data_IF_582263071244
#
_entry.id   IF_582263071244
#
_cell.length_a   1.000
_cell.length_b   1.000
_cell.length_c   1.000
_cell.angle_alpha   90.00
_cell.angle_beta   90.00
_cell.angle_gamma   90.00
#
_symmetry.space_group_name_H-M   'P 1'
#
loop_
_entity.id
_entity.type
_entity.pdbx_description
1 polymer ?
#
# COMPACT_ATOMS: atom_id res chain seq x y z
N UNK A 1 23.53 -13.48 -25.30
CA UNK A 1 23.04 -14.21 -26.28
C UNK A 1 22.00 -15.21 -26.08
N UNK A 2 21.90 -15.80 -24.41
CA UNK A 2 20.85 -17.27 -24.45
C UNK A 2 19.56 -16.29 -23.78
N UNK A 3 19.07 -14.91 -23.92
CA UNK A 3 17.55 -14.93 -23.65
C UNK A 3 16.37 -14.58 -24.42
N UNK A 4 16.93 -14.29 -25.89
CA UNK A 4 16.44 -14.18 -27.31
C UNK A 4 16.07 -15.55 -27.70
N UNK A 5 16.91 -16.58 -27.41
CA UNK A 5 16.14 -18.03 -27.74
C UNK A 5 15.36 -18.68 -26.88
N UNK A 6 15.36 -18.15 -26.32
CA UNK A 6 14.47 -19.03 -24.84
C UNK A 6 12.81 -17.83 -25.15
N UNK A 7 12.77 -16.98 -25.33
CA UNK A 7 11.45 -16.35 -26.14
C UNK A 7 10.84 -16.56 -26.81
N UNK A 8 11.99 -16.69 -27.89
CA UNK A 8 11.45 -17.37 -29.61
C UNK A 8 10.64 -19.18 -29.29
N UNK A 9 11.60 -19.48 -28.97
CA UNK A 9 11.12 -20.85 -28.25
C UNK A 9 9.82 -21.10 -27.64
N UNK A 10 9.53 -20.09 -26.65
CA UNK A 10 8.39 -19.98 -25.67
C UNK A 10 7.47 -19.40 -26.91
N UNK A 11 7.22 -18.44 -27.57
CA UNK A 11 6.57 -18.25 -28.39
C UNK A 11 6.29 -19.35 -29.07
N UNK A 12 7.18 -19.91 -29.65
CA UNK A 12 6.58 -21.24 -30.52
C UNK A 12 5.81 -21.97 -29.75
N UNK A 13 6.10 -22.43 -28.60
CA UNK A 13 5.47 -23.42 -27.73
C UNK A 13 3.96 -22.60 -27.37
N UNK A 14 3.72 -21.98 -27.37
CA UNK A 14 2.60 -21.71 -27.06
C UNK A 14 1.46 -21.23 -28.21
N UNK A 15 2.08 -20.78 -29.06
CA UNK A 15 1.39 -20.53 -30.65
C UNK A 15 0.94 -22.09 -31.47
N UNK A 16 1.46 -22.94 -30.85
CA UNK A 16 1.56 -24.41 -30.99
C UNK A 16 0.27 -24.59 -30.10
N UNK A 17 0.04 -24.39 -29.20
CA UNK A 17 -0.97 -24.50 -27.78
C UNK A 17 -1.91 -24.12 -28.54
N UNK A 18 -1.76 -22.78 -28.68
CA UNK A 18 -3.29 -22.10 -29.32
C UNK A 18 -3.50 -22.39 -30.46
N UNK A 19 -2.74 -23.30 -31.95
CA UNK A 19 -3.22 -23.72 -32.38
C UNK A 19 -4.27 -25.51 -32.35
N UNK A 20 -3.47 -26.02 -31.30
CA UNK A 20 -4.29 -27.12 -30.43
C UNK A 20 -5.73 -27.13 -29.93
N UNK A 21 -5.62 -25.54 -29.06
CA UNK A 21 -6.82 -25.56 -28.53
C UNK A 21 -7.12 -23.80 -29.13
N UNK A 22 -8.08 -23.24 -29.52
CA UNK A 22 -8.15 -22.08 -29.83
C UNK A 22 -8.73 -21.28 -28.78
N UNK A 23 -8.77 -22.00 -27.47
CA UNK A 23 -9.58 -21.41 -26.25
C UNK A 23 -8.46 -21.26 -25.16
N UNK A 24 -7.42 -21.68 -25.34
CA UNK A 24 -6.76 -21.98 -24.04
C UNK A 24 -5.89 -20.92 -23.56
N UNK A 25 -6.70 -20.23 -22.39
CA UNK A 25 -6.98 -18.81 -21.83
C UNK A 25 -5.12 -18.65 -21.32
N UNK A 26 -4.63 -19.64 -20.97
CA UNK A 26 -2.72 -19.86 -20.02
C UNK A 26 -1.86 -19.20 -21.32
N UNK A 27 -2.67 -19.81 -22.34
CA UNK A 27 -1.41 -19.57 -23.45
C UNK A 27 -1.56 -18.49 -24.11
N UNK A 28 -2.90 -17.72 -24.42
CA UNK A 28 -3.03 -16.80 -24.56
C UNK A 28 -2.19 -15.22 -23.54
N UNK A 29 -2.68 -16.08 -22.57
CA UNK A 29 -2.17 -15.00 -21.18
C UNK A 29 -0.63 -14.99 -20.85
N UNK A 30 0.51 -16.26 -21.37
CA UNK A 30 1.75 -16.42 -21.14
C UNK A 30 2.42 -15.73 -22.69
N UNK A 31 1.51 -15.60 -23.55
CA UNK A 31 2.26 -15.49 -24.68
C UNK A 31 2.39 -14.14 -24.49
N UNK A 32 0.97 -13.01 -23.91
CA UNK A 32 1.14 -11.80 -23.98
C UNK A 32 1.94 -11.43 -22.72
N UNK A 33 2.21 -12.41 -21.53
CA UNK A 33 3.80 -12.04 -21.25
C UNK A 33 5.20 -11.69 -21.71
N UNK A 34 5.30 -13.06 -22.40
CA UNK A 34 6.59 -12.94 -22.97
C UNK A 34 6.63 -11.71 -24.43
N UNK A 35 5.48 -11.15 -24.84
CA UNK A 35 5.83 -9.84 -25.47
C UNK A 35 5.99 -8.57 -24.87
N UNK A 36 5.07 -8.81 -23.85
CA UNK A 36 5.13 -7.62 -22.82
C UNK A 36 6.55 -7.36 -22.24
N UNK A 37 7.77 -8.81 -21.92
CA UNK A 37 8.68 -8.60 -21.46
C UNK A 37 10.03 -8.47 -22.93
N UNK A 38 9.37 -8.60 -23.77
CA UNK A 38 10.12 -8.32 -25.04
C UNK A 38 9.95 -6.61 -25.45
N UNK A 39 9.27 -6.00 -24.59
CA UNK A 39 8.30 -4.74 -24.91
C UNK A 39 7.73 -4.75 -26.38
N UNK A 40 7.05 -5.41 -26.59
CA UNK A 40 6.20 -5.61 -28.12
C UNK A 40 4.59 -5.34 -27.28
N UNK A 41 4.16 -4.28 -26.68
CA UNK A 41 3.41 -4.15 -25.77
C UNK A 41 1.94 -4.26 -26.75
N UNK A 42 1.87 -4.00 -28.16
CA UNK A 42 0.62 -4.21 -29.06
C UNK A 42 0.34 -5.49 -29.12
N UNK A 43 1.44 -6.48 -29.37
CA UNK A 43 0.96 -8.18 -29.13
C UNK A 43 0.43 -8.69 -27.57
N UNK A 44 1.20 -8.23 -27.16
CA UNK A 44 0.85 -8.90 -25.42
C UNK A 44 -0.43 -7.95 -25.19
N UNK A 45 -1.30 -6.96 -25.62
CA UNK A 45 -2.42 -6.12 -25.62
C UNK A 45 -3.15 -7.03 -26.25
N UNK A 46 -3.39 -7.77 -27.79
CA UNK A 46 -3.86 -8.81 -28.53
C UNK A 46 -4.01 -10.40 -28.20
N UNK A 47 -2.91 -10.51 -27.38
CA UNK A 47 -2.73 -11.90 -26.69
C UNK A 47 -3.93 -11.34 -25.21
N UNK A 48 -3.67 -10.65 -24.09
CA UNK A 48 -4.18 -10.41 -23.06
C UNK A 48 -6.05 -10.49 -23.42
N UNK A 49 -6.21 -9.39 -24.48
CA UNK A 49 -7.68 -9.50 -24.89
C UNK A 49 -8.32 -10.82 -25.26
N UNK A 50 -7.80 -11.49 -26.19
CA UNK A 50 -8.37 -12.84 -26.58
C UNK A 50 -7.91 -13.83 -25.26
N UNK A 51 -7.77 -13.71 -24.26
CA UNK A 51 -7.63 -14.24 -22.77
C UNK A 51 -8.75 -13.75 -22.41
N UNK A 52 -9.10 -12.52 -22.05
CA UNK A 52 -10.58 -12.16 -21.36
C UNK A 52 -11.31 -12.62 -22.24
N UNK A 53 -11.36 -12.16 -23.67
CA UNK A 53 -12.77 -12.78 -24.27
C UNK A 53 -12.68 -14.59 -24.31
N UNK A 54 -11.94 -15.31 -23.46
CA UNK A 54 -11.98 -16.50 -23.03
C UNK A 54 -11.93 -16.81 -22.21
N UNK A 55 -12.23 -15.96 -21.16
CA UNK A 55 -12.57 -15.87 -19.44
C UNK A 55 -12.24 -14.54 -18.69
N UNK A 56 -13.39 -13.86 -18.92
CA UNK A 56 -13.03 -12.17 -18.18
C UNK A 56 -13.24 -12.27 -16.63
N UNK A 57 -12.73 -13.33 -15.99
CA UNK A 57 -12.71 -13.23 -14.58
C UNK A 57 -11.66 -13.40 -13.95
N UNK A 58 -10.28 -12.85 -14.80
CA UNK A 58 -9.12 -13.11 -14.15
C UNK A 58 -8.73 -11.91 -14.07
N UNK A 59 -8.28 -11.30 -13.09
CA UNK A 59 -7.90 -10.01 -12.64
C UNK A 59 -6.23 -9.66 -12.99
N UNK A 60 -5.44 -10.53 -13.13
CA UNK A 60 -3.81 -10.43 -13.45
C UNK A 60 -4.18 -10.17 -15.21
N UNK A 61 -4.87 -11.01 -15.68
CA UNK A 61 -4.84 -10.46 -16.89
C UNK A 61 -5.11 -8.99 -17.46
N UNK A 62 -6.06 -8.12 -16.55
CA UNK A 62 -6.69 -6.94 -16.69
C UNK A 62 -5.43 -6.18 -16.41
N UNK A 63 -4.55 -6.41 -14.83
CA UNK A 63 -3.61 -5.62 -14.70
C UNK A 63 -2.62 -5.83 -15.89
N UNK A 64 -2.35 -6.78 -16.40
CA UNK A 64 -1.03 -6.70 -17.38
C UNK A 64 -1.39 -6.29 -18.68
N UNK A 65 -2.76 -6.02 -18.96
CA UNK A 65 -3.79 -5.42 -20.00
C UNK A 65 -3.29 -3.99 -19.91
N UNK A 66 -3.42 -3.28 -18.35
CA UNK A 66 -3.57 -2.49 -18.03
C UNK A 66 -2.15 -1.72 -18.04
N UNK A 67 -1.13 -2.64 -17.55
CA UNK A 67 0.33 -1.97 -17.86
C UNK A 67 0.49 -1.92 -19.13
N UNK A 68 0.39 -2.76 -20.31
CA UNK A 68 0.69 -2.70 -21.59
C UNK A 68 0.11 -0.99 -21.98
N UNK A 69 -1.22 -1.09 -21.65
CA UNK A 69 -1.15 0.12 -22.35
C UNK A 69 -0.63 1.27 -22.10
N UNK A 70 -0.30 1.52 -20.66
CA UNK A 70 0.49 2.71 -19.97
C UNK A 70 1.95 3.01 -20.73
N UNK A 71 2.30 1.77 -21.02
CA UNK A 71 3.66 1.63 -21.53
C UNK A 71 3.25 1.91 -22.98
N UNK A 72 2.20 2.27 -23.36
CA UNK A 72 2.07 2.71 -25.02
C UNK A 72 1.64 4.07 -24.83
N UNK A 73 1.38 4.81 -23.84
CA UNK A 73 0.47 5.36 -24.06
C UNK A 73 -0.68 6.29 -23.74
N UNK A 74 -1.53 4.96 -23.60
CA UNK A 74 -2.87 4.53 -23.32
C UNK A 74 -3.40 4.67 -22.14
N UNK A 75 -3.41 6.32 -21.72
CA UNK A 75 -3.79 6.03 -20.11
C UNK A 75 -4.88 5.75 -19.91
N UNK A 76 -6.40 6.26 -20.47
CA UNK A 76 -7.36 6.02 -20.19
C UNK A 76 -7.58 4.81 -20.43
N UNK A 77 -7.23 4.05 -21.06
CA UNK A 77 -7.45 2.23 -21.29
C UNK A 77 -6.93 1.82 -20.37
N UNK A 78 -5.40 1.76 -19.94
CA UNK A 78 -5.25 1.80 -18.54
C UNK A 78 -5.55 1.94 -17.29
N UNK A 79 -6.34 2.92 -17.42
CA UNK A 79 -6.94 2.83 -15.81
C UNK A 79 -8.17 2.29 -15.60
N UNK A 80 -8.78 2.22 -17.17
CA UNK A 80 -10.35 1.26 -17.48
C UNK A 80 -9.62 -0.58 -16.82
N UNK A 81 -8.53 -0.72 -17.70
CA UNK A 81 -8.00 -2.34 -17.06
C UNK A 81 -8.08 -2.49 -15.76
N UNK A 82 -7.39 -1.55 -15.14
CA UNK A 82 -7.17 -1.59 -13.43
C UNK A 82 -7.86 -1.48 -12.98
N UNK A 83 -9.46 -0.73 -13.35
CA UNK A 83 -10.77 -1.09 -12.70
C UNK A 83 -11.17 -1.99 -12.87
N UNK A 84 -11.07 -2.65 -14.04
CA UNK A 84 -11.85 -4.00 -14.43
C UNK A 84 -10.89 -5.28 -13.44
N UNK A 85 -9.54 -5.45 -13.21
CA UNK A 85 -8.54 -6.36 -12.36
C UNK A 85 -9.11 -5.47 -10.90
N UNK A 86 -9.50 -4.97 -10.61
CA UNK A 86 -9.90 -4.37 -8.61
C UNK A 86 -11.44 -4.84 -8.99
N UNK A 87 -11.69 -4.57 -9.78
CA UNK A 87 -13.25 -5.10 -9.41
C UNK A 87 -13.63 -6.61 -9.53
N UNK A 88 -12.45 -7.32 -10.52
CA UNK A 88 -12.83 -8.88 -10.57
C UNK A 88 -12.09 -9.43 -9.19
N UNK A 89 -10.83 -8.48 -8.63
CA UNK A 89 -9.80 -9.13 -7.31
C UNK A 89 -11.26 -8.78 -6.29
N UNK A 90 -12.14 -8.16 -5.85
CA UNK A 90 -12.74 -7.49 -5.43
C UNK A 90 -14.46 -8.63 -5.33
N UNK A 91 -14.79 -8.83 -6.82
CA UNK A 91 -15.70 -10.40 -6.52
C UNK A 91 -15.33 -11.37 -6.23
N UNK A 92 -14.31 -11.60 -6.42
CA UNK A 92 -13.30 -13.01 -5.54
C UNK A 92 -13.63 -12.96 -4.71
N UNK A 93 -13.09 -11.78 -3.82
CA UNK A 93 -12.87 -11.81 -2.60
C UNK A 93 -14.80 -11.87 -2.14
N UNK A 94 -15.42 -11.32 -2.39
CA UNK A 94 -17.04 -10.96 -1.92
C UNK A 94 -17.44 -12.17 -1.95
N UNK A 95 -17.15 -13.27 -3.36
CA UNK A 95 -17.54 -14.74 -3.34
C UNK A 95 -17.16 -15.62 -2.52
N UNK A 96 -15.76 -15.73 -2.07
CA UNK A 96 -15.02 -16.28 -0.81
C UNK A 96 -15.77 -15.60 0.39
N UNK A 97 -15.96 -14.60 0.15
CA UNK A 97 -16.76 -14.00 1.70
C UNK A 97 -18.02 -14.02 1.98
N UNK A 98 -18.85 -14.67 1.11
CA UNK A 98 -20.44 -15.24 2.12
C UNK A 98 -19.98 -16.06 3.00
N UNK A 99 -18.93 -16.62 3.20
CA UNK A 99 -18.16 -17.53 4.53
C UNK A 99 -17.18 -16.55 5.06
N UNK A 100 -17.61 -15.72 5.68
CA UNK A 100 -16.70 -15.24 6.64
C UNK A 100 -14.92 -15.00 6.51
N UNK A 101 -14.27 -14.17 6.16
CA UNK A 101 -13.26 -13.88 6.09
C UNK A 101 -13.69 -13.49 7.73
N UNK A 102 -12.46 -14.14 8.83
CA UNK A 102 -12.48 -13.41 10.08
C UNK A 102 -11.82 -11.53 9.60
N UNK A 103 -12.31 -10.98 10.25
CA UNK A 103 -11.37 -9.50 10.01
C UNK A 103 -10.33 -9.35 10.32
N UNK A 104 -9.33 -9.81 9.43
CA UNK A 104 -7.72 -9.63 8.94
C UNK A 104 -7.57 -8.79 8.07
N UNK A 105 -8.31 -8.20 7.60
CA UNK A 105 -7.86 -7.35 6.46
C UNK A 105 -7.51 -5.80 7.26
N UNK A 106 -6.14 -5.70 6.57
CA UNK A 106 -5.80 -4.23 7.33
C UNK A 106 -6.14 -3.30 6.14
N UNK A 107 -6.38 -1.99 7.34
CA UNK A 107 -6.71 -0.87 6.23
C UNK A 107 -5.47 0.17 6.56
N UNK A 108 -4.81 0.91 5.58
CA UNK A 108 -3.96 1.89 5.86
C UNK A 108 -4.27 3.04 5.97
N UNK A 109 -3.87 3.93 6.21
CA UNK A 109 -5.19 5.01 6.61
C UNK A 109 -3.35 6.21 6.52
N UNK A 110 -3.58 6.85 5.46
CA UNK A 110 -1.99 7.56 5.78
C UNK A 110 -2.92 9.11 6.19
N UNK A 111 -2.69 10.15 7.32
CA UNK A 111 -3.13 10.82 7.83
C UNK A 111 -2.79 12.11 7.41
N UNK A 112 -1.33 11.77 6.94
CA UNK A 112 -0.81 12.76 6.31
C UNK A 112 0.26 12.41 5.42
N UNK A 113 0.83 13.12 4.79
CA UNK A 113 2.15 12.64 3.46
C UNK A 113 3.14 13.81 3.58
N UNK A 114 3.45 14.42 5.15
CA UNK A 114 4.34 15.33 5.42
C UNK A 114 4.99 14.60 6.13
N UNK A 115 6.26 14.45 6.20
CA UNK A 115 7.26 13.57 7.26
C UNK A 115 8.49 14.72 7.67
N UNK A 116 9.20 14.79 8.66
CA UNK A 116 10.34 15.63 8.99
C UNK A 116 11.22 14.66 8.90
N UNK A 117 11.45 13.74 8.29
CA UNK A 117 13.08 13.49 7.78
C UNK A 117 12.78 12.93 6.66
N UNK A 118 14.11 12.90 6.17
CA UNK A 118 14.63 12.88 4.29
C UNK A 118 15.45 11.75 4.30
N UNK A 119 15.15 10.58 4.82
CA UNK A 119 15.19 9.05 4.81
C UNK A 119 15.94 9.11 3.23
N UNK A 120 17.22 8.24 2.95
CA UNK A 120 17.57 7.98 1.62
C UNK A 120 16.81 6.85 1.38
N UNK A 121 16.68 6.40 1.88
CA UNK A 121 16.00 5.23 1.80
C UNK A 121 14.18 4.96 1.08
N UNK A 122 13.42 6.25 1.78
CA UNK A 122 11.94 6.51 1.74
C UNK A 122 11.87 7.36 0.50
N UNK A 123 11.31 7.06 -0.16
CA UNK A 123 10.54 7.42 -1.77
C UNK A 123 9.51 8.79 -1.41
N UNK A 124 9.82 9.06 0.27
CA UNK A 124 8.91 10.50 0.33
C UNK A 124 9.35 11.79 -0.13
N UNK A 125 10.12 12.10 -0.57
CA UNK A 125 10.81 13.16 -1.34
C UNK A 125 10.13 12.90 -3.15
N UNK A 126 10.01 11.61 -3.33
CA UNK A 126 9.59 12.21 -4.70
C UNK A 126 8.48 12.23 -4.65
N UNK A 127 7.71 12.46 -4.09
CA UNK A 127 5.73 12.64 -4.29
C UNK A 127 5.71 13.95 -5.10
N UNK A 128 4.51 12.93 -5.97
CA UNK A 128 4.46 14.43 -6.86
C UNK A 128 2.96 14.72 -6.57
N UNK A 129 2.41 14.48 -5.41
CA UNK A 129 1.17 15.22 -4.98
C UNK A 129 1.79 16.52 -3.96
N UNK A 130 0.66 17.35 -3.62
CA UNK A 130 0.93 18.47 -2.70
C UNK A 130 0.91 17.60 -1.10
N UNK A 131 1.76 18.31 0.19
CA UNK A 131 1.99 17.98 0.83
C UNK A 131 0.78 18.57 1.56
N UNK A 132 0.10 17.47 2.53
CA UNK A 132 -0.92 17.82 3.66
C UNK A 132 -1.38 17.04 4.86
N UNK A 133 -2.09 17.50 5.13
CA UNK A 133 -3.27 16.87 6.17
C UNK A 133 -4.56 16.63 5.45
N UNK A 134 -4.82 15.14 6.42
CA UNK A 134 -5.98 14.89 6.00
C UNK A 134 -7.52 15.34 7.17
N UNK A 135 -8.13 16.08 6.34
CA UNK A 135 -9.47 16.84 7.19
C UNK A 135 -9.61 15.91 8.62
N UNK A 136 -10.16 16.20 9.53
CA UNK A 136 -10.50 15.96 10.81
C UNK A 136 -11.76 15.28 9.99
N UNK A 137 -13.15 15.69 9.47
CA UNK A 137 -14.13 15.74 9.07
C UNK A 137 -14.18 14.20 8.27
N UNK A 138 -12.66 13.90 7.36
CA UNK A 138 -13.32 13.13 6.21
C UNK A 138 -12.46 11.89 7.36
N UNK A 139 -11.86 12.19 7.92
CA UNK A 139 -11.01 11.08 9.01
C UNK A 139 -12.18 10.19 9.93
N UNK A 140 -12.97 11.40 10.33
CA UNK A 140 -14.42 10.83 11.15
C UNK A 140 -15.65 9.98 9.86
N UNK A 141 -15.39 10.56 9.08
CA UNK A 141 -16.35 10.18 8.07
C UNK A 141 -15.96 8.67 7.42
N UNK A 142 -14.77 8.06 7.50
CA UNK A 142 -13.68 6.99 7.12
C UNK A 142 -14.51 6.14 8.36
N UNK A 143 -13.83 6.82 9.54
CA UNK A 143 -14.11 5.54 10.83
C UNK A 143 -15.78 5.44 10.79
N UNK A 144 -16.50 6.26 10.35
CA UNK A 144 -17.60 6.01 10.72
C UNK A 144 -18.65 4.90 9.46
N UNK A 145 -17.78 4.71 8.58
CA UNK A 145 -17.75 3.99 7.32
C UNK A 145 -17.12 2.50 8.02
N UNK A 146 -16.45 2.51 8.56
CA UNK A 146 -14.98 1.50 8.61
C UNK A 146 -16.53 0.63 9.93
N UNK A 147 -16.37 1.21 11.25
CA UNK A 147 -17.56 0.82 12.07
C UNK A 147 -18.86 0.57 11.60
N UNK A 148 -19.67 0.65 10.81
CA UNK A 148 -21.09 0.65 10.06
C UNK A 148 -20.87 -0.51 9.12
N UNK A 149 -19.63 -0.50 8.50
CA UNK A 149 -19.75 -1.73 7.48
C UNK A 149 -19.37 -2.84 8.27
N UNK A 150 -18.73 -2.64 9.00
CA UNK A 150 -17.74 -3.68 9.48
C UNK A 150 -16.64 -4.16 8.54
N UNK A 151 -16.08 -3.06 8.13
CA UNK A 151 -15.00 -3.63 6.71
C UNK A 151 -13.80 -3.80 7.15
N UNK A 152 -12.96 -3.63 8.42
CA UNK A 152 -11.71 -3.81 9.16
C UNK A 152 -12.11 -3.64 10.35
N UNK A 153 -10.93 -4.67 11.01
CA UNK A 153 -10.71 -4.89 12.49
C UNK A 153 -9.91 -3.89 13.09
N UNK A 154 -8.82 -4.26 12.32
CA UNK A 154 -7.85 -2.81 13.00
C UNK A 154 -7.16 -1.71 11.25
N UNK A 155 -7.34 -0.42 11.94
CA UNK A 155 -6.75 0.57 11.08
C UNK A 155 -5.07 0.92 11.35
N UNK A 156 -3.49 0.63 10.41
CA UNK A 156 -2.45 1.41 10.45
C UNK A 156 -2.52 2.61 10.41
N UNK A 157 -2.01 3.66 10.49
CA UNK A 157 -1.95 4.83 10.38
C UNK A 157 -0.61 4.64 10.32
N UNK A 158 0.00 4.41 8.60
CA UNK A 158 1.28 4.32 8.19
C UNK A 158 1.62 4.45 6.74
N UNK A 159 2.05 4.96 6.40
CA UNK A 159 2.57 5.15 4.51
C UNK A 159 3.80 5.86 4.14
N UNK A 160 3.78 7.02 3.75
CA UNK A 160 4.53 7.85 3.14
C UNK A 160 4.80 8.95 4.32
N UNK A 161 4.16 9.35 5.22
CA UNK A 161 4.03 10.38 6.25
C UNK A 161 4.41 10.39 7.94
N UNK A 162 4.61 10.92 8.73
CA UNK A 162 4.78 10.62 9.75
C UNK A 162 3.18 11.32 10.34
N UNK A 163 2.63 10.24 11.15
CA UNK A 163 1.34 10.98 11.47
C UNK A 163 1.39 11.23 13.03
N UNK A 164 2.25 11.51 13.18
CA UNK A 164 2.38 12.39 14.97
C UNK A 164 2.89 14.12 14.10
N UNK A 165 2.99 14.08 13.43
CA UNK A 165 2.78 15.38 13.06
C UNK A 165 1.80 16.38 12.75
N UNK A 166 0.32 15.07 12.52
CA UNK A 166 -0.54 15.47 12.12
C UNK A 166 -1.74 16.64 13.83
N UNK A 167 -1.75 17.80 13.59
CA UNK A 167 -1.79 18.55 14.76
C UNK A 167 -3.36 18.26 15.57
N UNK A 168 -4.21 17.41 14.63
CA UNK A 168 -5.70 16.88 15.40
C UNK A 168 -5.34 15.48 15.31
N UNK A 169 -4.11 14.96 15.53
CA UNK A 169 -4.05 12.98 15.58
C UNK A 169 -4.88 12.86 17.26
N UNK A 170 -4.57 13.04 18.36
CA UNK A 170 -5.72 12.34 19.60
C UNK A 170 -6.97 12.61 19.42
N UNK A 171 -7.63 14.02 18.58
CA UNK A 171 -9.01 13.85 18.49
C UNK A 171 -9.28 12.75 17.08
N UNK A 172 -8.28 12.55 16.37
CA UNK A 172 -8.76 11.55 15.34
C UNK A 172 -8.68 9.75 15.86
N UNK A 173 -7.66 10.02 17.09
CA UNK A 173 -7.45 8.37 17.92
C UNK A 173 -8.98 8.27 18.33
N UNK A 174 -8.98 9.58 19.58
CA UNK A 174 -10.45 9.35 20.23
C UNK A 174 -11.78 8.79 19.81
N UNK A 175 -11.82 9.26 18.40
CA UNK A 175 -12.94 9.32 17.50
C UNK A 175 -13.14 7.62 16.86
N UNK A 176 -11.83 7.40 16.91
CA UNK A 176 -11.68 5.98 16.09
C UNK A 176 -11.92 4.78 17.15
N UNK A 177 -11.54 5.47 18.69
CA UNK A 177 -11.43 4.68 19.80
C UNK A 177 -13.06 4.00 20.07
N UNK A 178 -13.56 5.88 19.79
CA UNK A 178 -15.42 5.54 20.25
C UNK A 178 -16.26 5.19 19.32
N UNK A 179 -15.71 4.92 17.92
CA UNK A 179 -16.31 4.27 16.67
C UNK A 179 -15.86 2.36 16.77
N UNK A 180 -15.37 1.85 18.07
CA UNK A 180 -14.66 0.63 18.10
C UNK A 180 -13.66 0.10 17.04
N UNK A 181 -12.90 1.13 16.73
CA UNK A 181 -11.84 1.24 15.63
C UNK A 181 -11.01 1.02 16.12
N UNK A 182 -9.94 -0.35 16.15
CA UNK A 182 -8.66 -0.54 16.69
C UNK A 182 -7.49 -0.02 15.61
N UNK A 183 -6.77 0.90 16.52
CA UNK A 183 -5.70 2.01 15.41
C UNK A 183 -4.16 1.42 16.05
N UNK A 184 -3.51 0.82 14.76
CA UNK A 184 -2.04 0.71 15.20
C UNK A 184 -1.30 2.01 14.40
N UNK A 185 -0.61 2.69 15.36
CA UNK A 185 0.38 3.79 14.41
C UNK A 185 1.66 3.13 14.42
N UNK A 186 2.39 3.49 13.60
CA UNK A 186 3.37 3.84 13.17
C UNK A 186 4.33 4.96 13.21
N UNK A 187 5.51 5.34 13.93
CA UNK A 187 6.04 6.62 13.97
C UNK A 187 7.26 6.46 14.15
N UNK A 188 8.02 7.42 13.09
CA UNK A 188 9.68 7.79 13.26
C UNK A 188 10.22 7.94 14.78
N UNK A 189 9.24 8.17 15.80
CA UNK A 189 9.61 9.00 16.76
C UNK A 189 10.42 10.05 17.12
N UNK A 190 10.33 10.88 16.17
CA UNK A 190 11.04 12.28 16.07
C UNK A 190 10.12 13.12 17.35
N UNK A 191 8.89 13.16 17.00
CA UNK A 191 7.86 13.87 17.83
C UNK A 191 6.95 13.33 19.07
N UNK A 192 8.12 12.24 19.33
CA UNK A 192 7.94 11.56 21.11
C UNK A 192 8.14 12.82 21.89
N UNK A 193 7.74 13.72 22.68
CA UNK A 193 8.24 14.74 23.62
C UNK A 193 7.25 14.15 24.45
N UNK A 194 7.44 14.78 25.63
CA UNK A 194 6.73 15.03 27.21
C UNK A 194 5.83 15.29 27.26
N UNK A 195 5.23 16.36 26.28
CA UNK A 195 3.83 16.41 26.08
C UNK A 195 2.83 15.92 25.38
N UNK A 196 3.26 15.01 24.23
CA UNK A 196 2.82 14.46 23.62
C UNK A 196 2.56 12.71 23.93
N UNK A 197 3.32 11.97 24.60
CA UNK A 197 3.61 10.59 24.76
C UNK A 197 1.96 10.51 25.33
N UNK A 198 1.98 10.78 26.76
CA UNK A 198 0.98 10.61 27.74
C UNK A 198 -0.42 10.67 26.94
N UNK A 199 -0.47 11.69 26.23
CA UNK A 199 -1.77 11.80 25.21
C UNK A 199 -2.02 10.91 24.45
N UNK A 200 -0.74 10.41 23.81
CA UNK A 200 -0.71 9.46 22.64
C UNK A 200 -1.00 8.29 23.21
N UNK A 201 -0.41 7.77 24.22
CA UNK A 201 -0.84 6.53 25.07
C UNK A 201 -2.08 6.20 25.75
N UNK A 202 -2.75 7.56 25.66
CA UNK A 202 -4.29 7.47 26.08
C UNK A 202 -5.07 7.09 25.21
N UNK A 203 -4.55 7.91 24.00
CA UNK A 203 -5.60 7.76 22.90
C UNK A 203 -5.57 6.80 22.03
N UNK A 204 -4.52 6.22 22.08
CA UNK A 204 -4.55 4.48 21.19
C UNK A 204 -4.79 3.63 21.54
N UNK A 205 -5.64 2.90 20.92
CA UNK A 205 -6.92 1.85 21.07
C UNK A 205 -5.81 0.25 20.42
N UNK A 206 -4.84 0.56 19.81
CA UNK A 206 -3.86 -0.61 19.62
C UNK A 206 -2.30 -0.39 19.92
N UNK A 207 -1.88 -1.01 18.69
CA UNK A 207 0.07 -0.52 18.72
C UNK A 207 0.47 0.85 18.63
N UNK A 208 1.54 0.88 19.42
CA UNK A 208 2.30 2.15 18.50
C UNK A 208 3.74 1.04 18.23
N UNK A 209 3.78 1.09 17.11
CA UNK A 209 5.69 0.92 16.50
C UNK A 209 6.29 1.81 16.28
N UNK A 210 7.32 1.63 16.71
CA UNK A 210 8.23 3.07 16.80
C UNK A 210 9.32 2.89 16.18
N UNK A 211 9.94 3.35 14.81
CA UNK A 211 10.48 2.91 14.03
C UNK A 211 11.97 3.07 14.02
N UNK A 212 12.65 2.17 14.85
CA UNK A 212 14.20 2.53 15.13
C UNK A 212 14.97 1.90 13.84
N UNK A 213 15.28 2.50 12.92
CA UNK A 213 15.85 2.00 11.43
C UNK A 213 17.04 2.13 11.81
N UNK A 214 17.76 3.34 12.47
CA UNK A 214 18.92 3.54 12.62
C UNK A 214 19.44 3.51 14.05
N UNK A 215 20.18 2.50 14.60
CA UNK A 215 19.98 1.88 15.86
C UNK A 215 21.56 3.00 16.50
N UNK A 216 22.64 3.16 15.69
CA UNK A 216 23.50 3.86 16.35
C UNK A 216 23.52 5.59 15.66
N UNK A 217 24.52 6.46 15.93
CA UNK A 217 24.47 7.94 15.86
C UNK A 217 25.28 7.97 14.55
N UNK A 218 26.31 6.72 13.84
CA UNK A 218 26.64 6.77 13.04
C UNK A 218 25.98 6.78 11.84
N UNK A 219 24.77 5.49 11.63
CA UNK A 219 23.53 5.23 11.01
C UNK A 219 22.66 6.41 10.93
N UNK A 220 22.69 7.23 11.77
CA UNK A 220 21.35 8.47 11.80
C UNK A 220 21.53 9.47 10.88
N UNK A 221 22.37 9.50 10.08
CA UNK A 221 22.84 10.41 9.36
C UNK A 221 22.21 10.34 7.75
N UNK A 222 21.53 8.85 7.54
CA UNK A 222 21.30 8.36 6.44
C UNK A 222 19.18 9.24 6.55
N UNK A 223 19.19 9.70 7.88
CA UNK A 223 17.92 10.48 7.94
C UNK A 223 17.43 11.41 7.16
N UNK A 224 18.93 12.48 6.99
CA UNK A 224 19.01 13.80 6.70
C UNK A 224 18.94 14.73 8.26
N UNK A 225 19.28 15.91 7.59
CA UNK A 225 19.16 16.68 8.38
C UNK A 225 17.65 17.36 8.78
N UNK A 226 17.66 17.17 10.21
CA UNK A 226 16.06 16.88 10.86
C UNK A 226 16.21 18.12 11.87
N UNK A 227 17.41 19.05 12.11
CA UNK A 227 17.04 19.65 13.40
C UNK A 227 17.09 19.28 14.89
N UNK A 228 16.94 17.35 14.98
CA UNK A 228 16.94 16.66 15.94
C UNK A 228 18.30 15.95 15.87
N UNK A 229 18.91 16.24 17.23
CA UNK A 229 19.94 15.39 17.88
C UNK A 229 20.17 14.02 17.91
N UNK A 230 20.74 13.10 18.02
CA UNK A 230 20.89 11.36 18.02
C UNK A 230 20.59 11.31 19.44
N UNK A 231 21.11 12.12 20.92
CA UNK A 231 20.75 11.66 21.90
C UNK A 231 18.87 12.14 22.06
N UNK A 232 18.46 13.37 21.78
CA UNK A 232 17.57 13.72 21.86
C UNK A 232 16.20 13.05 21.20
N UNK A 233 16.60 12.23 20.06
CA UNK A 233 16.21 10.92 19.45
C UNK A 233 15.97 9.94 19.72
N UNK A 234 17.07 9.50 20.51
CA UNK A 234 17.07 7.95 21.61
C UNK A 234 16.09 8.31 22.57
N UNK A 235 16.32 9.20 23.20
CA UNK A 235 15.53 9.85 24.57
C UNK A 235 14.14 10.01 24.21
N UNK A 236 13.69 10.32 23.02
CA UNK A 236 12.21 10.16 22.53
C UNK A 236 11.43 8.49 22.49
N UNK A 237 12.31 7.55 22.04
CA UNK A 237 12.36 6.22 22.64
C UNK A 237 11.72 5.75 24.09
N UNK A 238 13.28 5.95 24.08
CA UNK A 238 13.14 5.60 25.98
C UNK A 238 12.14 6.29 26.67
N UNK A 239 11.51 7.49 26.51
CA UNK A 239 10.66 7.91 26.63
C UNK A 239 9.06 7.55 26.65
N UNK A 240 8.99 6.96 25.21
CA UNK A 240 7.57 6.03 24.90
C UNK A 240 8.00 4.81 25.90
N UNK A 241 8.50 3.92 26.04
CA UNK A 241 8.69 2.88 26.98
C UNK A 241 8.80 2.87 28.24
N UNK A 242 9.02 4.16 28.98
CA UNK A 242 8.89 4.55 30.38
C UNK A 242 7.61 4.72 30.39
N UNK A 243 6.77 5.64 29.65
CA UNK A 243 5.62 5.87 30.35
C UNK A 243 4.67 4.70 29.84
N UNK A 244 5.15 4.15 28.38
CA UNK A 244 4.48 2.60 28.89
C UNK A 244 4.42 1.67 30.11
N UNK A 245 5.52 1.57 30.50
CA UNK A 245 5.78 1.06 31.61
C UNK A 245 5.22 1.38 32.98
N UNK A 246 5.13 2.62 32.99
CA UNK A 246 4.36 2.96 34.28
C UNK A 246 2.39 3.05 33.92
N UNK A 247 2.05 2.15 33.02
CA UNK A 247 0.49 2.31 32.86
C UNK A 247 0.33 0.96 32.80
N UNK A 248 0.99 -0.32 33.11
CA UNK A 248 0.78 -1.52 32.93
C UNK A 248 1.33 -2.30 34.32
#
# INVERSE_FOLDING_TARGET
MNNFNKYEKAINFYNKAIQINPNHLSAYNNLGNVFKDLGEYKKAINCYIKAIQINSNNADIYNNLGLSYRKIGKSTLAVDSYQKALAKRTNIRLEVDNKLLPATTFFFLELTNKCNFHCEFCPSDSQTRPHGYMDLSLAKKIFDEISDKKLVSQVHLHLMGEPTLHPKLNEILNYARDKNVTINLTTNGSTLVKKKVPKLLESISGTITASLMTPTEETYEIRGDVGLSWDRYIDNFRLLVREHLERI
#
